data_IF_540356305372
#
_entry.id   IF_540356305372
#
_cell.length_a   1.000
_cell.length_b   1.000
_cell.length_c   1.000
_cell.angle_alpha   90.00
_cell.angle_beta   90.00
_cell.angle_gamma   90.00
#
_symmetry.space_group_name_H-M   'P 1'
#
loop_
_entity.id
_entity.type
_entity.pdbx_description
1 polymer ?
#
# COMPACT_ATOMS: atom_id res chain seq x y z
N UNK A 1 0.93 1.60 23.31
CA UNK A 1 -0.23 1.75 23.40
C UNK A 1 -0.43 2.85 21.92
N UNK A 2 -0.89 1.98 20.91
CA UNK A 2 -1.23 1.88 19.21
C UNK A 2 -2.53 3.67 19.87
N UNK A 3 -2.08 4.40 18.86
CA UNK A 3 -2.93 5.97 19.30
C UNK A 3 -4.45 5.45 18.40
N UNK A 4 -5.66 5.66 19.06
CA UNK A 4 -6.65 5.06 18.25
C UNK A 4 -6.91 5.26 17.18
N UNK A 5 -7.42 3.71 15.96
CA UNK A 5 -7.42 4.07 15.09
C UNK A 5 -6.43 3.37 13.64
N UNK A 6 -5.51 3.05 14.07
CA UNK A 6 -4.00 2.69 13.46
C UNK A 6 -3.97 1.60 13.27
N UNK A 7 -3.32 0.68 12.03
CA UNK A 7 -2.84 -0.54 11.70
C UNK A 7 -1.66 -0.69 11.17
N UNK A 8 -0.53 -1.16 11.44
CA UNK A 8 1.27 -1.21 11.36
C UNK A 8 1.21 -2.71 10.53
N UNK A 9 1.96 -2.80 9.92
CA UNK A 9 2.52 -3.62 8.96
C UNK A 9 4.17 -3.33 8.87
N UNK A 10 4.56 -4.52 9.20
CA UNK A 10 6.06 -4.39 8.65
C UNK A 10 6.80 -5.64 7.68
N UNK A 11 7.56 -5.43 6.76
CA UNK A 11 8.42 -6.15 6.12
C UNK A 11 9.80 -6.14 5.71
N UNK A 12 10.42 -7.40 6.17
CA UNK A 12 11.86 -6.73 5.82
C UNK A 12 11.90 -7.59 4.12
N UNK A 13 12.48 -6.76 3.25
CA UNK A 13 12.64 -6.74 1.90
C UNK A 13 13.88 -6.75 1.39
N UNK A 14 14.75 -7.49 0.37
CA UNK A 14 15.87 -7.97 0.18
C UNK A 14 16.62 -7.71 -1.12
N UNK A 15 15.76 -5.96 -0.97
CA UNK A 15 16.41 -4.78 -1.83
C UNK A 15 16.77 -3.72 -1.21
N UNK A 16 17.08 -2.53 -2.21
CA UNK A 16 17.67 -1.43 -1.29
C UNK A 16 16.65 -0.76 -1.11
N UNK A 17 16.62 0.36 -0.11
CA UNK A 17 15.33 1.35 -0.23
C UNK A 17 15.02 2.25 -1.67
N UNK A 18 16.20 2.47 -1.99
CA UNK A 18 15.74 2.91 -3.67
C UNK A 18 14.74 2.03 -4.39
N UNK A 19 15.56 0.75 -4.26
CA UNK A 19 14.47 -0.24 -5.48
C UNK A 19 13.09 -0.37 -4.52
N UNK A 20 13.01 -0.73 -3.07
CA UNK A 20 11.55 -0.79 -2.62
C UNK A 20 10.40 0.59 -3.12
N UNK A 21 11.54 1.62 -2.53
CA UNK A 21 10.50 3.26 -2.84
C UNK A 21 10.14 3.56 -4.60
N UNK A 22 10.59 2.60 -5.12
CA UNK A 22 10.15 2.62 -6.57
C UNK A 22 9.09 1.71 -7.02
N UNK A 23 8.87 1.29 -5.87
CA UNK A 23 7.20 0.00 -6.35
C UNK A 23 6.32 1.30 -5.70
N UNK A 24 6.91 2.22 -5.48
CA UNK A 24 5.61 3.40 -4.53
C UNK A 24 5.56 4.82 -5.91
N UNK A 25 6.42 4.98 -6.19
CA UNK A 25 6.41 5.69 -7.18
C UNK A 25 6.34 5.68 -8.51
N UNK A 26 6.48 4.45 -9.15
CA UNK A 26 6.59 3.96 -10.38
C UNK A 26 4.91 3.23 -10.56
N UNK A 27 4.33 3.78 -11.90
CA UNK A 27 3.25 2.78 -11.99
C UNK A 27 2.75 1.52 -11.94
N UNK A 28 3.82 0.93 -13.33
CA UNK A 28 3.87 -0.20 -13.60
C UNK A 28 4.80 -1.24 -12.82
N UNK A 29 5.64 -0.22 -11.82
CA UNK A 29 5.90 -1.22 -10.55
C UNK A 29 4.83 -1.40 -9.48
N UNK A 30 3.83 -0.59 -9.08
CA UNK A 30 2.74 -0.43 -8.27
C UNK A 30 2.33 -1.43 -8.59
N UNK A 31 1.87 -1.42 -9.78
CA UNK A 31 0.76 -2.83 -10.53
C UNK A 31 1.35 -3.90 -10.22
N UNK A 32 2.20 -3.92 -10.39
CA UNK A 32 3.45 -5.50 -10.10
C UNK A 32 3.01 -6.38 -8.48
N UNK A 33 3.05 -5.37 -7.54
CA UNK A 33 2.60 -5.87 -6.55
C UNK A 33 1.16 -5.40 -5.91
N UNK A 34 0.55 -4.88 -6.29
CA UNK A 34 -0.94 -4.78 -5.81
C UNK A 34 -1.69 -3.57 -6.72
N UNK A 35 -2.88 -4.15 -7.13
CA UNK A 35 -3.85 -3.56 -7.99
C UNK A 35 -4.09 -4.00 -8.87
N UNK A 36 -4.64 -3.61 -10.16
CA UNK A 36 -5.20 -4.24 -11.63
C UNK A 36 -4.83 -3.17 -12.59
N UNK A 37 -5.13 -2.40 -12.10
CA UNK A 37 -4.81 -0.81 -12.82
C UNK A 37 -5.37 0.78 -12.35
N UNK A 38 -4.28 1.21 -12.90
CA UNK A 38 -4.41 2.91 -11.59
C UNK A 38 -3.56 3.72 -12.48
N UNK A 39 -3.67 5.28 -12.11
CA UNK A 39 -2.84 6.43 -12.34
C UNK A 39 -2.38 6.90 -11.06
N UNK A 40 -1.20 7.36 -10.80
CA UNK A 40 -0.53 7.44 -9.68
C UNK A 40 0.31 8.69 -10.29
N UNK A 41 0.03 9.99 -9.55
CA UNK A 41 1.40 11.07 -9.91
C UNK A 41 1.78 10.71 -8.31
N UNK A 42 3.35 10.52 -8.34
CA UNK A 42 3.40 10.42 -6.58
C UNK A 42 4.73 11.73 -6.06
N UNK A 43 3.84 12.59 -6.68
CA UNK A 43 4.56 14.23 -6.26
C UNK A 43 3.35 14.63 -4.83
N UNK A 44 3.98 15.60 -3.98
CA UNK A 44 3.62 16.11 -3.06
C UNK A 44 1.95 16.59 -4.16
N UNK A 45 0.46 16.39 -3.30
CA UNK A 45 0.07 16.95 -3.61
C UNK A 45 -0.77 16.61 -5.10
N UNK A 46 -0.47 15.24 -5.54
CA UNK A 46 -0.95 14.48 -6.58
C UNK A 46 -1.53 13.66 -6.41
N UNK A 47 -2.34 13.24 -7.46
CA UNK A 47 -3.49 12.20 -6.91
C UNK A 47 -3.58 11.01 -7.56
N UNK A 48 -4.09 9.58 -7.01
CA UNK A 48 -3.74 8.31 -7.45
C UNK A 48 -5.57 7.74 -7.53
N UNK A 49 -5.91 6.97 -8.34
CA UNK A 49 -7.36 5.93 -8.61
C UNK A 49 -6.49 4.70 -8.72
N UNK A 50 -6.68 3.95 -8.01
CA UNK A 50 -6.48 2.62 -8.54
C UNK A 50 -7.78 1.33 -8.44
N UNK A 51 -7.64 0.34 -9.30
CA UNK A 51 -8.82 -0.35 -9.31
C UNK A 51 -8.06 -1.25 -8.20
N UNK A 52 -8.25 -1.74 -7.05
CA UNK A 52 -7.83 -2.37 -6.24
C UNK A 52 -7.80 -4.56 -6.45
N UNK A 53 -9.19 -4.50 -6.43
CA UNK A 53 -9.59 -6.26 -6.43
C UNK A 53 -11.04 -5.97 -6.94
N UNK A 54 -10.75 -6.65 -8.19
CA UNK A 54 -12.79 -6.81 -8.98
C UNK A 54 -13.50 -5.77 -9.34
N UNK A 55 -14.16 -4.62 -8.91
CA UNK A 55 -14.72 -3.20 -9.26
C UNK A 55 -14.27 -2.24 -8.26
N UNK A 56 -13.74 -3.00 -6.69
CA UNK A 56 -13.34 -1.89 -5.97
C UNK A 56 -11.76 -1.02 -5.93
N UNK A 57 -12.12 0.42 -6.34
CA UNK A 57 -11.59 1.17 -6.41
C UNK A 57 -10.97 1.83 -5.57
N UNK A 58 -9.50 2.33 -5.10
CA UNK A 58 -8.99 3.00 -4.43
C UNK A 58 -8.44 4.31 -4.80
N UNK A 59 -8.85 5.30 -3.75
CA UNK A 59 -8.28 6.80 -4.50
C UNK A 59 -8.18 7.83 -3.41
N UNK A 60 -6.60 8.32 -3.70
CA UNK A 60 -6.42 9.65 -2.76
C UNK A 60 -5.46 10.38 -2.80
N UNK A 61 -4.43 11.43 -2.52
CA UNK A 61 -3.62 11.89 -3.04
C UNK A 61 -2.43 11.59 -1.89
N UNK A 62 -1.26 12.20 -2.47
CA UNK A 62 0.23 11.93 -2.46
C UNK A 62 0.24 13.31 -1.07
N UNK A 63 0.99 13.42 0.30
CA UNK A 63 0.78 14.23 1.34
C UNK A 63 2.42 14.78 1.27
N UNK A 64 3.03 13.58 1.17
CA UNK A 64 4.52 13.68 1.73
C UNK A 64 5.74 12.94 1.06
N UNK A 65 6.47 13.23 0.00
CA UNK A 65 6.95 11.98 -0.92
C UNK A 65 8.63 12.30 -0.65
N UNK A 66 9.39 12.00 0.35
CA UNK A 66 10.88 11.56 0.88
C UNK A 66 11.64 10.90 0.12
N UNK A 67 12.40 11.53 -0.69
CA UNK A 67 13.38 10.30 -1.56
C UNK A 67 13.60 8.67 -1.02
N UNK A 68 13.19 8.02 -1.08
CA UNK A 68 13.78 7.07 -0.80
C UNK A 68 13.82 6.34 1.04
N UNK A 69 12.92 7.51 1.62
CA UNK A 69 12.97 7.40 3.36
C UNK A 69 11.50 7.18 3.78
N UNK A 70 10.77 7.99 2.90
CA UNK A 70 9.45 7.94 3.80
C UNK A 70 8.07 8.32 2.53
N UNK A 71 7.01 7.78 2.67
CA UNK A 71 6.23 8.25 1.28
C UNK A 71 4.29 8.30 2.70
N UNK A 72 3.45 9.64 1.99
CA UNK A 72 2.67 9.79 2.84
C UNK A 72 1.45 9.70 1.64
N UNK A 73 0.77 9.03 1.96
CA UNK A 73 -0.72 8.97 1.21
C UNK A 73 -1.98 9.24 1.73
N UNK A 74 -3.01 9.64 1.20
CA UNK A 74 -4.24 9.56 1.89
C UNK A 74 -4.90 8.46 1.05
N UNK A 75 -5.68 7.83 1.86
CA UNK A 75 -6.54 6.06 1.43
C UNK A 75 -7.93 5.83 1.59
N UNK A 76 -8.54 5.60 1.01
CA UNK A 76 -10.07 5.22 1.16
C UNK A 76 -10.79 4.70 -0.21
N UNK A 77 -11.66 3.80 0.05
CA UNK A 77 -12.43 3.17 -1.26
C UNK A 77 -13.62 4.30 -1.86
N UNK A 78 -13.81 4.20 -3.39
CA UNK A 78 -14.80 5.20 -3.84
C UNK A 78 -16.07 4.23 -3.74
N UNK A 79 -16.22 3.11 -3.23
CA UNK A 79 -17.75 2.53 -3.33
C UNK A 79 -18.61 3.38 -2.23
N UNK A 80 -19.65 3.34 -2.85
CA UNK A 80 -20.90 4.00 -1.96
C UNK A 80 -21.30 3.41 -0.32
N UNK A 81 -20.89 3.95 0.90
CA UNK A 81 -21.30 3.34 2.45
C UNK A 81 -20.20 2.68 2.43
N UNK A 82 -18.77 2.61 2.12
CA UNK A 82 -17.81 2.54 2.58
C UNK A 82 -17.18 3.13 3.93
N UNK A 83 -17.10 2.36 4.86
CA UNK A 83 -16.41 3.16 6.41
C UNK A 83 -15.30 4.03 6.12
N UNK A 84 -14.50 3.98 5.06
CA UNK A 84 -13.31 4.65 4.83
C UNK A 84 -13.16 5.22 3.48
N UNK A 85 -14.02 6.56 3.32
CA UNK A 85 -14.35 7.23 2.19
C UNK A 85 -12.54 7.50 1.56
N UNK A 86 -12.55 8.18 0.40
CA UNK A 86 -11.43 8.84 -0.26
C UNK A 86 -10.81 10.23 0.51
N UNK A 87 -9.76 9.80 0.63
CA UNK A 87 -9.21 10.98 1.92
C UNK A 87 -9.03 10.94 3.35
N UNK A 88 -10.59 10.12 3.74
CA UNK A 88 -10.56 9.50 5.28
C UNK A 88 -9.41 8.87 6.23
N UNK A 89 -8.70 8.28 5.30
CA UNK A 89 -7.82 7.45 6.15
C UNK A 89 -6.33 7.97 5.71
N UNK A 90 -5.10 7.84 6.39
CA UNK A 90 -3.52 8.26 5.92
C UNK A 90 -3.19 7.06 6.29
N UNK A 91 -2.18 6.41 4.97
CA UNK A 91 -1.12 5.40 5.02
C UNK A 91 0.58 6.27 4.78
N UNK A 92 1.22 5.89 5.82
CA UNK A 92 2.44 6.11 6.04
C UNK A 92 3.13 4.73 5.79
N UNK A 93 4.63 5.15 4.61
CA UNK A 93 5.13 3.94 4.44
C UNK A 93 6.46 4.93 4.60
N UNK A 94 7.31 4.28 5.73
CA UNK A 94 8.85 4.74 5.97
C UNK A 94 9.37 3.46 5.55
N UNK A 95 11.32 3.88 4.94
CA UNK A 95 11.92 2.59 4.32
C UNK A 95 13.21 3.05 4.92
N UNK A 96 13.50 2.01 5.98
CA UNK A 96 14.68 1.85 6.93
C UNK A 96 15.70 0.75 6.67
N UNK A 97 16.81 1.18 5.78
CA UNK A 97 18.09 0.62 5.64
C UNK A 97 18.24 -0.52 6.34
N UNK A 98 18.42 -1.52 6.03
CA UNK A 98 18.97 -2.44 7.05
C UNK A 98 20.04 -3.22 6.44
N UNK A 99 21.09 -4.31 7.06
CA UNK A 99 22.32 -4.78 6.34
C UNK A 99 22.01 -5.52 4.90
N UNK A 100 20.89 -6.55 5.08
CA UNK A 100 20.51 -7.41 4.01
C UNK A 100 19.07 -6.65 3.06
N UNK A 101 18.85 -5.39 3.33
CA UNK A 101 17.84 -4.82 2.88
C UNK A 101 16.99 -3.91 3.23
N UNK A 102 16.11 -3.45 3.16
CA UNK A 102 15.49 -2.59 3.70
C UNK A 102 13.94 -3.34 4.70
N UNK A 103 13.75 -2.52 6.29
CA UNK A 103 12.30 -2.80 6.61
C UNK A 103 11.53 -1.79 6.33
N UNK A 104 10.71 -2.40 5.66
CA UNK A 104 9.33 -1.17 5.27
C UNK A 104 8.45 -1.59 6.35
N UNK A 105 7.95 -0.36 6.89
CA UNK A 105 7.00 -0.28 7.91
C UNK A 105 5.99 1.19 7.30
N UNK A 106 4.65 0.27 7.13
CA UNK A 106 3.42 0.59 6.80
C UNK A 106 2.22 1.05 8.27
N UNK A 107 1.98 2.00 8.34
CA UNK A 107 1.51 2.35 9.40
C UNK A 107 -0.48 2.89 8.83
N UNK A 108 -1.07 2.33 8.86
CA UNK A 108 -2.44 3.06 8.17
C UNK A 108 -3.46 3.29 9.58
N UNK A 109 -3.55 5.15 9.70
CA UNK A 109 -4.18 5.59 10.41
C UNK A 109 -5.47 5.81 9.99
N UNK A 110 -6.59 6.77 10.99
CA UNK A 110 -7.85 7.01 10.56
C UNK A 110 -8.98 5.75 10.16
N UNK A 111 -8.73 4.68 10.95
CA UNK A 111 -9.49 3.68 10.29
C UNK A 111 -10.47 3.67 11.64
N UNK A 112 -12.04 3.95 11.33
CA UNK A 112 -12.66 3.12 12.43
C UNK A 112 -12.76 1.48 12.74
N UNK A 113 -12.94 1.05 14.27
CA UNK A 113 -12.81 -0.03 13.98
C UNK A 113 -12.92 -1.47 13.45
N UNK A 114 -14.38 -1.41 12.82
CA UNK A 114 -14.47 -2.61 11.94
C UNK A 114 -13.12 -2.48 10.36
N UNK A 115 -12.75 -1.12 10.04
CA UNK A 115 -11.98 -1.09 9.18
C UNK A 115 -10.49 -2.05 9.56
N UNK A 116 -10.38 -1.56 10.68
CA UNK A 116 -8.77 -2.17 11.04
C UNK A 116 -8.54 -3.69 10.57
N UNK A 117 -9.16 -4.68 11.37
CA UNK A 117 -8.74 -6.05 10.78
C UNK A 117 -8.27 -6.14 9.62
N UNK A 118 -9.67 -5.69 8.23
CA UNK A 118 -9.40 -6.04 7.01
C UNK A 118 -8.09 -5.48 6.55
N UNK A 119 -8.40 -4.34 6.60
CA UNK A 119 -7.06 -3.32 5.92
C UNK A 119 -5.35 -3.85 6.94
N UNK A 120 -5.42 -4.47 7.59
CA UNK A 120 -4.22 -4.91 8.43
C UNK A 120 -3.95 -6.16 7.46
N UNK A 121 -4.85 -7.11 7.40
CA UNK A 121 -4.76 -8.42 6.56
C UNK A 121 -4.80 -8.11 4.68
N UNK A 122 -5.41 -7.18 4.41
CA UNK A 122 -4.96 -6.67 3.20
C UNK A 122 -3.41 -6.30 2.43
N UNK A 123 -3.11 -5.34 3.29
CA UNK A 123 -1.02 -4.64 3.53
C UNK A 123 -0.50 -5.63 4.23
N UNK A 124 -0.59 -6.71 4.80
CA UNK A 124 0.00 -8.02 5.01
C UNK A 124 0.01 -8.68 3.41
N UNK A 125 -1.02 -8.81 3.17
CA UNK A 125 -1.28 -9.80 1.83
C UNK A 125 0.09 -9.24 0.57
N UNK A 126 -0.28 -7.99 0.35
CA UNK A 126 0.14 -6.94 -0.65
C UNK A 126 1.42 -6.60 -0.12
N UNK A 127 2.47 -6.51 1.02
CA UNK A 127 3.42 -6.82 1.29
C UNK A 127 4.44 -7.47 1.25
N UNK A 128 3.42 -8.95 1.71
CA UNK A 128 4.17 -10.08 1.37
C UNK A 128 4.36 -10.00 -0.04
N UNK A 129 3.66 -10.13 -1.28
CA UNK A 129 3.99 -9.96 -2.64
C UNK A 129 4.93 -8.70 -3.01
N UNK A 130 5.22 -7.99 -2.24
CA UNK A 130 6.11 -6.96 -2.41
C UNK A 130 7.85 -7.53 -1.88
N UNK A 131 7.15 -7.92 -1.01
CA UNK A 131 8.73 -8.59 -0.31
C UNK A 131 9.25 -9.75 -1.31
N UNK A 132 8.34 -10.55 -2.36
CA UNK A 132 8.94 -11.22 -3.44
C UNK A 132 9.22 -10.83 -4.84
N UNK A 133 8.44 -9.43 -5.03
CA UNK A 133 8.82 -8.60 -6.05
C UNK A 133 9.56 -7.67 -6.52
N UNK A 134 9.99 -7.01 -5.37
CA UNK A 134 11.29 -6.04 -4.85
C UNK A 134 12.64 -6.61 -4.90
N UNK A 135 12.88 -7.87 -4.73
CA UNK A 135 14.44 -8.63 -5.29
C UNK A 135 14.60 -9.11 -6.53
N UNK A 136 13.26 -8.76 -7.49
CA UNK A 136 13.34 -9.42 -8.55
C UNK A 136 12.33 -10.61 -9.00
N UNK A 137 11.88 -11.26 -7.71
CA UNK A 137 10.93 -12.53 -8.04
C UNK A 137 9.78 -12.50 -8.71
N UNK A 138 8.61 -13.43 -9.00
CA UNK A 138 7.64 -13.38 -9.08
C UNK A 138 6.75 -13.82 -7.77
N UNK A 139 5.85 -13.17 -7.53
CA UNK A 139 5.07 -13.26 -6.53
C UNK A 139 3.47 -14.23 -7.03
N UNK A 140 3.54 -14.83 -8.03
CA UNK A 140 2.32 -15.10 -9.13
C UNK A 140 1.16 -14.44 -9.29
N UNK A 141 0.41 -15.65 -9.33
CA UNK A 141 -1.03 -15.32 -9.45
C UNK A 141 -1.82 -14.13 -8.13
N UNK A 142 -2.64 -12.97 -8.12
CA UNK A 142 -3.13 -12.18 -6.93
C UNK A 142 -4.17 -13.54 -6.19
N UNK A 143 -4.14 -14.43 -5.47
CA UNK A 143 -5.19 -15.07 -4.53
C UNK A 143 -6.40 -14.22 -3.89
N UNK A 144 -6.35 -13.19 -3.65
CA UNK A 144 -7.60 -11.95 -3.63
C UNK A 144 -8.14 -11.57 -4.79
N UNK A 145 -7.39 -11.68 -5.70
CA UNK A 145 -8.01 -11.34 -7.42
C UNK A 145 -8.71 -12.22 -7.74
N UNK A 146 -8.47 -13.94 -7.25
CA UNK A 146 -9.07 -14.90 -8.19
C UNK A 146 -10.77 -14.78 -7.08
N UNK A 147 -11.74 -15.18 -7.86
CA UNK A 147 -12.94 -14.83 -7.36
C UNK A 147 -12.68 -16.24 -6.00
N UNK A 148 -13.36 -15.56 -4.66
CA UNK A 148 -13.83 -16.72 -3.65
C UNK A 148 -14.41 -18.01 -4.17
N UNK A 149 -14.27 -19.20 -4.60
CA UNK A 149 -15.25 -20.11 -4.67
C UNK A 149 -16.49 -20.08 -3.81
N UNK A 150 -17.89 -20.40 -4.12
CA UNK A 150 -19.05 -20.30 -3.63
C UNK A 150 -19.29 -21.28 -2.31
#
# INVERSE_FOLDING_TARGET
MTPDGSVVVQRHIKARPETVFSFFTDTERWLSWQGMEGVFDPTPGGAYRMRVVGDATASGRFEEVEPYTRIVFTWGWENEGDPVPPGSSRVEVTFAPEPDGTLLTLTHSGLPEPAREPHQEGWEHYLDRLAVRAPGGDPGPDSWMEPKPA
#
